data_IF_152065934811
#
_entry.id   IF_152065934811
#
_cell.length_a   1.000
_cell.length_b   1.000
_cell.length_c   1.000
_cell.angle_alpha   90.00
_cell.angle_beta   90.00
_cell.angle_gamma   90.00
#
_symmetry.space_group_name_H-M   'P 1'
#
loop_
_entity.id
_entity.type
_entity.pdbx_description
1 polymer ?
#
# COMPACT_ATOMS: atom_id res chain seq x y z
N UNK A 1 3.91 -8.15 1.23
CA UNK A 1 5.64 -8.44 2.04
C UNK A 1 5.37 -8.43 3.19
N UNK A 2 4.21 -7.57 3.85
CA UNK A 2 4.22 -7.26 4.99
C UNK A 2 3.20 -8.41 6.11
N UNK A 3 2.32 -8.72 5.53
CA UNK A 3 1.55 -10.32 5.37
C UNK A 3 2.64 -10.96 6.33
N UNK A 4 3.86 -11.54 5.46
CA UNK A 4 4.94 -12.74 5.49
C UNK A 4 5.79 -11.85 6.91
N UNK A 5 6.37 -11.04 6.84
CA UNK A 5 6.52 -10.48 8.33
C UNK A 5 5.93 -10.24 9.43
N UNK A 6 4.57 -10.34 9.26
CA UNK A 6 3.99 -10.65 10.40
C UNK A 6 3.76 -11.95 11.31
N UNK A 7 3.75 -12.91 9.84
CA UNK A 7 3.89 -14.47 10.15
C UNK A 7 5.17 -14.86 10.55
N UNK A 8 6.61 -14.35 10.27
CA UNK A 8 7.56 -14.21 10.86
C UNK A 8 7.83 -13.93 12.57
N UNK A 9 6.85 -12.82 12.45
CA UNK A 9 6.87 -12.29 13.84
C UNK A 9 6.84 -13.36 15.09
N UNK A 10 5.14 -13.62 14.86
CA UNK A 10 4.55 -13.97 15.59
C UNK A 10 4.94 -15.94 15.65
N UNK A 11 5.93 -16.12 14.76
CA UNK A 11 6.71 -17.50 14.83
C UNK A 11 7.47 -17.37 16.00
N UNK A 12 8.71 -15.92 15.73
CA UNK A 12 9.05 -15.96 16.68
C UNK A 12 9.02 -15.40 18.17
N UNK A 13 7.31 -15.30 18.77
CA UNK A 13 6.66 -14.46 19.81
C UNK A 13 6.82 -13.50 19.60
N UNK A 14 7.18 -12.36 18.15
CA UNK A 14 6.71 -10.97 18.88
C UNK A 14 5.64 -10.56 18.69
N UNK A 15 4.60 -9.36 19.05
CA UNK A 15 3.94 -9.39 19.15
C UNK A 15 3.59 -8.13 17.80
N UNK A 16 2.62 -7.67 17.44
CA UNK A 16 2.52 -6.76 16.76
C UNK A 16 1.08 -6.41 16.95
N UNK A 17 0.81 -5.22 17.39
CA UNK A 17 1.48 -4.13 17.53
C UNK A 17 2.06 -3.86 18.48
N UNK A 18 2.10 -4.65 19.52
CA UNK A 18 2.56 -4.48 20.98
C UNK A 18 4.03 -4.10 21.25
N UNK A 19 5.18 -5.11 20.80
CA UNK A 19 5.86 -5.44 20.33
C UNK A 19 6.93 -4.58 19.34
N UNK A 20 6.04 -5.05 17.77
CA UNK A 20 6.78 -4.45 16.60
C UNK A 20 5.78 -3.67 15.82
N UNK A 21 5.79 -2.96 15.39
CA UNK A 21 4.67 -2.26 14.53
C UNK A 21 5.22 -2.14 13.12
N UNK A 22 4.08 -3.16 12.24
CA UNK A 22 4.37 -2.93 10.50
C UNK A 22 3.69 -2.27 10.10
N UNK A 23 4.17 -1.95 8.93
CA UNK A 23 3.41 -0.95 7.94
C UNK A 23 3.33 -1.73 6.71
N UNK A 24 2.27 -1.71 5.62
CA UNK A 24 2.20 -2.60 4.71
C UNK A 24 2.46 -1.22 3.32
N UNK A 25 2.31 -1.32 2.11
CA UNK A 25 2.16 -1.14 1.02
C UNK A 25 1.31 -1.49 0.03
N UNK A 26 0.67 -0.74 -0.91
CA UNK A 26 -0.64 -0.92 -1.83
C UNK A 26 -1.85 -1.13 -0.99
N UNK A 27 -1.96 -1.31 0.11
CA UNK A 27 -3.57 -1.49 0.71
C UNK A 27 -3.79 -2.89 -0.13
N UNK A 28 -3.28 -3.97 -0.10
CA UNK A 28 -3.91 -4.95 -0.92
C UNK A 28 -5.24 -5.44 0.20
N UNK A 29 -6.09 -6.04 -0.51
CA UNK A 29 -7.08 -6.43 -0.44
C UNK A 29 -7.00 -7.45 1.29
N UNK A 30 -5.97 -8.51 1.37
CA UNK A 30 -5.53 -9.44 2.71
C UNK A 30 -5.45 -8.23 3.68
N UNK A 31 -4.83 -7.30 3.63
CA UNK A 31 -4.75 -6.10 4.53
C UNK A 31 -6.11 -5.82 5.64
N UNK A 32 -7.44 -5.78 5.51
CA UNK A 32 -8.25 -5.86 5.88
C UNK A 32 -8.45 -6.99 6.52
N UNK A 33 -7.76 -8.14 6.60
CA UNK A 33 -8.57 -9.57 7.24
C UNK A 33 -7.13 -9.98 7.83
N UNK A 34 -5.78 -9.73 8.05
CA UNK A 34 -4.84 -10.13 8.94
C UNK A 34 -4.97 -9.62 10.34
N UNK A 35 -4.27 -10.43 11.12
CA UNK A 35 -4.13 -9.97 12.39
C UNK A 35 -3.12 -9.71 13.04
N UNK A 36 -2.66 -8.53 13.25
CA UNK A 36 -3.75 -7.25 13.49
C UNK A 36 -4.63 -6.62 11.90
N UNK A 37 -5.08 -6.51 12.00
CA UNK A 37 -5.46 -5.47 10.82
C UNK A 37 -3.90 -4.72 9.97
N UNK A 38 -3.74 -4.61 9.05
CA UNK A 38 -2.43 -4.05 8.54
C UNK A 38 -2.40 -2.39 8.08
N UNK A 39 -2.08 -1.62 8.84
CA UNK A 39 -2.09 -0.29 8.81
C UNK A 39 -1.21 -0.32 7.11
N UNK A 40 -1.62 0.83 6.52
CA UNK A 40 -0.81 0.42 5.03
C UNK A 40 -0.94 1.93 3.89
N UNK A 41 -0.21 1.89 2.82
CA UNK A 41 -0.18 3.27 2.40
C UNK A 41 -0.93 2.93 1.01
N UNK A 42 -2.24 3.30 0.62
CA UNK A 42 -3.14 2.92 -0.55
C UNK A 42 -2.97 4.51 -1.51
N UNK A 43 -2.46 3.88 -2.52
CA UNK A 43 -2.39 4.28 -3.65
C UNK A 43 -3.68 4.75 -4.75
N UNK A 44 -4.05 5.69 -5.39
CA UNK A 44 -5.55 6.01 -6.22
C UNK A 44 -5.03 4.80 -7.65
N UNK A 45 -5.74 3.92 -7.23
CA UNK A 45 -5.25 2.80 -8.41
C UNK A 45 -5.80 2.74 -9.39
N UNK A 46 -7.38 2.87 -9.11
CA UNK A 46 -8.02 2.69 -10.25
C UNK A 46 -8.13 3.99 -11.23
N UNK A 47 -7.71 5.17 -10.33
CA UNK A 47 -7.90 6.56 -11.15
C UNK A 47 -6.24 6.48 -12.14
N UNK A 48 -5.15 5.91 -11.42
CA UNK A 48 -3.78 5.53 -12.25
C UNK A 48 -4.27 4.70 -13.45
N UNK A 49 -4.83 3.69 -13.23
CA UNK A 49 -5.20 2.94 -13.74
C UNK A 49 -5.68 3.43 -15.49
N UNK A 50 -6.72 4.13 -14.98
CA UNK A 50 -7.55 4.91 -16.15
C UNK A 50 -6.61 6.02 -16.70
N UNK A 51 -6.19 6.49 -15.92
CA UNK A 51 -4.92 7.71 -16.42
C UNK A 51 -4.11 6.94 -17.56
N UNK A 52 -3.63 5.65 -17.15
CA UNK A 52 -2.20 4.63 -17.79
C UNK A 52 -3.39 4.92 -19.16
N UNK A 53 -4.18 3.86 -18.86
CA UNK A 53 -4.90 3.24 -20.21
C UNK A 53 -5.51 4.36 -21.20
N UNK A 54 -5.64 5.98 -20.72
CA UNK A 54 -5.87 6.88 -21.70
C UNK A 54 -4.15 7.37 -22.34
N UNK A 55 -3.51 7.33 -21.56
CA UNK A 55 -1.99 7.69 -21.98
C UNK A 55 -1.80 7.05 -23.19
N UNK A 56 -1.79 5.75 -23.08
CA UNK A 56 -1.38 4.52 -23.69
C UNK A 56 -2.34 4.33 -25.49
N UNK A 57 -3.93 5.00 -25.05
CA UNK A 57 -4.20 5.51 -26.18
C UNK A 57 -3.74 6.43 -26.98
N UNK A 58 -3.49 7.54 -26.22
CA UNK A 58 -2.95 8.40 -26.78
C UNK A 58 -2.08 8.65 -27.47
N UNK A 59 -0.90 7.77 -27.08
CA UNK A 59 0.14 7.79 -27.58
C UNK A 59 0.08 6.49 -28.59
N UNK A 60 -0.62 5.56 -28.85
CA UNK A 60 -0.67 4.84 -29.81
C UNK A 60 -1.29 5.67 -30.81
N UNK A 61 -1.97 6.71 -31.18
CA UNK A 61 -2.91 7.65 -31.66
C UNK A 61 -1.75 8.54 -32.02
N UNK A 62 -0.66 8.77 -31.94
CA UNK A 62 0.08 9.81 -32.52
C UNK A 62 0.38 10.54 -31.60
N UNK A 63 -0.65 10.99 -30.63
CA UNK A 63 -0.98 12.25 -29.67
C UNK A 63 0.33 12.51 -28.81
N UNK A 64 1.87 12.44 -28.96
CA UNK A 64 3.06 12.21 -28.02
C UNK A 64 3.11 13.53 -27.36
N UNK A 65 2.32 14.74 -27.53
CA UNK A 65 2.57 15.84 -26.75
C UNK A 65 1.57 15.84 -25.55
N UNK A 66 0.59 14.96 -26.16
CA UNK A 66 -0.35 14.59 -24.63
C UNK A 66 0.39 14.02 -23.10
N UNK A 67 1.36 13.39 -23.40
CA UNK A 67 1.85 12.75 -22.78
C UNK A 67 2.90 13.30 -21.74
N UNK A 68 2.53 13.26 -20.25
CA UNK A 68 2.88 14.12 -18.93
C UNK A 68 3.71 13.00 -18.18
N UNK A 69 4.22 13.47 -17.46
CA UNK A 69 4.56 12.12 -16.12
C UNK A 69 3.55 12.88 -15.15
N UNK A 70 3.22 12.15 -14.50
CA UNK A 70 2.27 12.35 -13.13
C UNK A 70 2.75 11.36 -11.37
N UNK A 71 2.59 12.19 -10.85
CA UNK A 71 2.91 11.84 -9.22
C UNK A 71 1.77 11.62 -8.47
N UNK A 72 1.28 10.92 -7.87
CA UNK A 72 0.17 10.54 -7.04
C UNK A 72 0.42 10.09 -5.73
N UNK A 73 0.09 10.82 -4.93
CA UNK A 73 0.36 11.59 -3.52
C UNK A 73 -0.82 9.83 -2.70
N UNK A 74 -0.24 8.88 -2.12
CA UNK A 74 -0.75 7.73 -1.32
C UNK A 74 -0.97 8.66 -0.18
N UNK A 75 -2.10 7.69 0.55
CA UNK A 75 -2.98 7.90 1.49
C UNK A 75 -2.92 6.79 2.66
N UNK A 76 -2.14 7.20 3.81
CA UNK A 76 -2.33 6.22 5.12
C UNK A 76 -3.83 5.58 5.47
N UNK A 77 -3.68 4.56 5.53
CA UNK A 77 -4.68 4.05 6.06
C UNK A 77 -4.34 3.05 7.48
N UNK A 78 -5.06 3.86 8.51
CA UNK A 78 -4.55 3.18 9.79
C UNK A 78 -5.30 2.19 10.39
N UNK A 79 -4.87 1.20 10.45
CA UNK A 79 -5.40 -0.24 11.20
C UNK A 79 -4.64 -0.03 12.66
N UNK A 80 -4.25 -1.57 12.84
CA UNK A 80 -4.35 -1.91 14.03
C UNK A 80 -2.40 -2.22 14.26
N UNK A 81 -2.02 -2.31 12.97
CA UNK A 81 -0.20 -2.61 12.99
C UNK A 81 0.66 -2.13 13.42
N UNK A 82 0.19 -0.42 13.93
CA UNK A 82 1.01 -0.16 14.11
C UNK A 82 0.42 0.85 15.72
N UNK A 83 1.66 0.94 16.90
CA UNK A 83 1.54 1.61 18.21
C UNK A 83 2.65 2.25 18.29
N UNK A 84 2.26 3.21 19.31
CA UNK A 84 3.44 4.04 20.18
C UNK A 84 4.49 2.84 20.47
N UNK A 85 5.83 4.00 20.35
CA UNK A 85 7.06 3.26 21.07
C UNK A 85 7.14 2.72 22.83
N UNK A 86 7.14 2.10 23.08
CA UNK A 86 7.15 1.33 24.34
C UNK A 86 8.78 2.05 25.20
N UNK A 87 8.01 2.91 26.00
CA UNK A 87 9.33 3.93 27.00
C UNK A 87 9.61 2.91 27.94
#
# INVERSE_FOLDING_TARGET
>A
MAAGAISVLADNGLKVPEEVSVVGFDDIIYARYLRPKLSTMRYPIELMAAQAAKLALQLAAGESEAVQSRIYTPTLINRHSVAPVRA
#
